data_IF_126400594792
#
_entry.id   IF_126400594792
#
_cell.length_a   1.000
_cell.length_b   1.000
_cell.length_c   1.000
_cell.angle_alpha   90.00
_cell.angle_beta   90.00
_cell.angle_gamma   90.00
#
_symmetry.space_group_name_H-M   'P 1'
#
loop_
_entity.id
_entity.type
_entity.pdbx_description
1 polymer ?
#
# COMPACT_ATOMS: atom_id res chain seq x y z
N UNK A 1 8.21 12.90 -13.59
CA UNK A 1 7.74 12.42 -12.92
C UNK A 1 9.35 11.50 -11.66
N UNK A 2 9.04 11.92 -10.24
CA UNK A 2 10.68 10.86 -9.78
C UNK A 2 10.30 10.04 -9.25
N UNK A 3 11.06 8.57 -9.67
CA UNK A 3 10.79 7.76 -9.07
C UNK A 3 11.29 7.32 -7.45
N UNK A 4 10.11 7.05 -6.85
CA UNK A 4 9.89 6.55 -5.11
C UNK A 4 11.30 5.56 -5.48
N UNK A 5 12.39 6.11 -3.93
CA UNK A 5 13.53 5.06 -3.54
C UNK A 5 12.62 4.44 -2.73
N UNK A 6 13.57 2.73 -2.71
CA UNK A 6 12.96 1.41 -2.25
C UNK A 6 12.53 1.89 -0.74
N UNK A 7 13.93 2.50 -0.39
CA UNK A 7 13.36 2.67 1.42
C UNK A 7 12.13 3.49 1.27
N UNK A 8 12.01 4.33 0.76
CA UNK A 8 10.80 5.27 1.00
C UNK A 8 9.63 4.40 0.68
N UNK A 9 9.49 3.81 -0.42
CA UNK A 9 8.27 2.93 -0.63
C UNK A 9 8.20 1.75 0.29
N UNK A 10 9.32 1.43 0.92
CA UNK A 10 8.87 0.46 2.05
C UNK A 10 8.53 1.47 3.02
N UNK A 11 8.66 2.17 3.64
CA UNK A 11 8.05 3.50 4.94
C UNK A 11 7.00 3.65 4.64
N UNK A 12 6.89 4.61 3.34
CA UNK A 12 5.21 4.76 2.71
C UNK A 12 4.26 3.65 2.77
N UNK A 13 4.42 2.37 2.68
CA UNK A 13 4.06 1.25 2.63
C UNK A 13 3.70 1.20 4.16
N UNK A 14 4.52 0.80 5.10
CA UNK A 14 4.60 0.68 6.35
C UNK A 14 3.25 1.25 6.58
N UNK A 15 3.44 2.93 7.16
CA UNK A 15 2.66 3.92 7.33
C UNK A 15 0.95 3.06 7.70
N UNK A 16 0.24 1.94 6.45
CA UNK A 16 -1.15 1.65 6.36
C UNK A 16 -0.97 0.35 7.35
N UNK A 17 -1.56 0.35 8.08
CA UNK A 17 -1.23 -0.33 9.56
C UNK A 17 -0.01 -0.41 10.50
N UNK A 18 0.47 0.05 10.75
CA UNK A 18 1.48 0.67 11.44
C UNK A 18 0.89 0.42 12.54
N UNK A 19 1.33 -0.40 14.17
CA UNK A 19 1.45 -0.55 14.85
C UNK A 19 2.33 0.32 16.07
N UNK A 20 2.06 0.33 17.45
CA UNK A 20 2.41 0.89 18.84
C UNK A 20 4.03 0.67 18.53
N UNK A 21 3.44 -1.04 18.35
CA UNK A 21 4.80 -2.02 18.52
C UNK A 21 5.86 -1.56 17.36
N UNK A 22 6.07 -0.75 16.85
CA UNK A 22 6.35 -0.51 15.31
C UNK A 22 6.27 -1.66 14.43
N UNK A 23 5.62 -2.67 14.40
CA UNK A 23 5.20 -3.94 13.76
C UNK A 23 4.11 -3.30 12.59
N UNK A 24 3.82 -4.00 11.83
CA UNK A 24 2.76 -3.95 10.74
C UNK A 24 1.62 -4.83 10.91
N UNK A 25 0.19 -4.25 10.86
CA UNK A 25 -0.90 -5.53 11.13
C UNK A 25 -1.54 -4.84 9.96
N UNK A 26 -2.03 -5.89 9.03
CA UNK A 26 -2.75 -6.25 7.83
C UNK A 26 -3.93 -6.95 7.77
N UNK A 27 -4.92 -7.14 8.50
CA UNK A 27 -5.67 -8.45 8.62
C UNK A 27 -6.21 -8.24 6.89
N UNK A 28 -6.71 -9.55 6.16
CA UNK A 28 -7.62 -9.54 5.55
C UNK A 28 -8.71 -8.64 5.05
N UNK A 29 -9.48 -8.00 4.14
CA UNK A 29 -10.26 -6.94 4.26
C UNK A 29 -10.37 -6.52 4.84
N UNK A 30 -9.26 -5.84 6.11
CA UNK A 30 -9.31 -5.03 7.14
C UNK A 30 -8.82 -3.37 6.22
N UNK A 31 -9.73 -2.33 7.17
CA UNK A 31 -9.67 -1.41 6.61
C UNK A 31 -8.47 -0.55 6.32
N UNK A 32 -6.82 -0.86 7.32
CA UNK A 32 -5.68 -0.92 6.65
C UNK A 32 -4.75 -1.92 5.35
N UNK A 33 -5.39 -2.78 5.14
CA UNK A 33 -5.08 -3.46 3.76
C UNK A 33 -5.91 -2.88 3.18
N UNK A 34 -7.13 -2.80 3.01
CA UNK A 34 -8.09 -2.21 1.82
C UNK A 34 -6.75 -0.69 0.80
N UNK A 35 -6.75 0.15 2.13
CA UNK A 35 -6.14 1.45 2.19
C UNK A 35 -4.86 1.34 1.74
N UNK A 36 -3.93 0.45 2.24
CA UNK A 36 -2.80 -0.01 1.69
C UNK A 36 -2.72 -0.51 -0.01
N UNK A 37 -3.38 -1.44 -0.16
CA UNK A 37 -4.10 -1.72 -2.01
C UNK A 37 -4.85 -0.72 -2.72
N UNK A 38 -5.78 0.46 -2.31
CA UNK A 38 -6.15 1.76 -2.94
C UNK A 38 -4.62 2.52 -3.32
N UNK A 39 -4.19 2.62 -2.63
CA UNK A 39 -2.52 3.85 -2.38
C UNK A 39 -1.82 3.02 -3.36
N UNK A 40 -1.48 2.11 -3.39
CA UNK A 40 -0.37 0.83 -4.45
C UNK A 40 -1.13 1.74 -5.85
N UNK A 41 -2.54 1.45 -6.13
CA UNK A 41 -3.33 1.29 -6.91
C UNK A 41 -3.00 2.37 -7.59
N UNK A 42 -3.32 3.73 -6.77
CA UNK A 42 -3.12 4.86 -7.40
C UNK A 42 -2.17 5.55 -7.78
N UNK A 43 -1.01 4.91 -6.90
CA UNK A 43 0.44 5.17 -7.46
C UNK A 43 0.90 4.45 -8.56
N UNK A 44 0.98 3.32 -8.89
CA UNK A 44 1.46 2.85 -9.76
C UNK A 44 0.43 2.63 -11.12
N UNK A 45 -0.79 2.89 -10.73
CA UNK A 45 -2.17 3.03 -11.92
C UNK A 45 -1.61 4.60 -12.75
N UNK A 46 -1.13 5.21 -12.35
CA UNK A 46 -0.40 6.40 -12.70
C UNK A 46 0.52 5.83 -14.66
N UNK A 47 0.77 4.44 -14.17
CA UNK A 47 1.71 3.98 -15.31
C UNK A 47 1.42 2.28 -16.03
N UNK A 48 0.41 1.87 -15.11
CA UNK A 48 0.07 0.16 -15.39
C UNK A 48 -1.86 0.40 -15.11
N UNK A 49 -2.16 -0.70 -16.25
CA UNK A 49 -3.56 -0.73 -16.26
C UNK A 49 -3.47 -1.72 -14.80
N UNK A 50 -4.37 -1.14 -13.79
CA UNK A 50 -4.13 -2.34 -12.52
C UNK A 50 -5.81 -2.56 -12.22
N UNK A 51 -6.46 -3.29 -11.76
CA UNK A 51 -7.60 -3.63 -11.44
C UNK A 51 -7.44 -5.15 -10.38
N UNK A 52 -8.75 -4.56 -9.59
CA UNK A 52 -9.00 -5.69 -8.80
C UNK A 52 -10.02 -7.04 -9.24
N UNK A 53 -9.63 -8.29 -8.92
CA UNK A 53 -10.53 -9.42 -9.72
C UNK A 53 -11.42 -9.45 -8.91
N UNK A 54 -12.60 -10.13 -9.95
CA UNK A 54 -13.78 -10.74 -8.48
C UNK A 54 -13.23 -12.06 -8.13
N UNK A 55 -13.65 -11.99 -6.51
CA UNK A 55 -13.68 -13.23 -5.57
C UNK A 55 -14.79 -13.82 -5.95
#
# INVERSE_FOLDING_TARGET
>A
MKRMMLRSMIEWLAFFGATESNGVTRILYSKERMSAQQAMKAEDGKKLFIYFDSV
#
